data_IF_929741152543
#
_entry.id   IF_929741152543
#
_cell.length_a   1.000
_cell.length_b   1.000
_cell.length_c   1.000
_cell.angle_alpha   90.00
_cell.angle_beta   90.00
_cell.angle_gamma   90.00
#
_symmetry.space_group_name_H-M   'P 1'
#
loop_
_entity.id
_entity.type
_entity.pdbx_description
1 polymer ?
#
# COMPACT_ATOMS: atom_id res chain seq x y z
N UNK A 1 31.03 -13.50 -20.43
CA UNK A 1 30.00 -13.56 -19.22
C UNK A 1 28.95 -11.66 -19.73
N UNK A 2 28.24 -11.84 -20.35
CA UNK A 2 27.28 -10.70 -20.59
C UNK A 2 26.74 -10.13 -19.05
N UNK A 3 26.41 -9.04 -18.77
CA UNK A 3 26.32 -8.29 -17.94
C UNK A 3 24.48 -8.05 -18.02
N UNK A 4 23.98 -8.26 -16.89
CA UNK A 4 22.09 -8.74 -17.31
C UNK A 4 22.28 -7.32 -17.85
N UNK A 5 21.11 -6.61 -18.63
CA UNK A 5 20.42 -5.99 -19.34
C UNK A 5 19.78 -4.64 -17.70
N UNK A 6 20.22 -3.99 -17.54
CA UNK A 6 19.47 -3.04 -16.55
C UNK A 6 18.51 -2.46 -17.16
N UNK A 7 17.36 -3.26 -16.09
CA UNK A 7 15.67 -3.30 -16.19
C UNK A 7 15.93 -1.70 -15.60
N UNK A 8 14.30 -1.29 -16.49
CA UNK A 8 14.62 -0.02 -16.13
C UNK A 8 14.10 0.29 -14.96
N UNK A 9 14.56 1.36 -14.12
CA UNK A 9 13.94 1.55 -12.49
C UNK A 9 12.41 0.93 -12.20
N UNK A 10 12.18 0.06 -11.74
CA UNK A 10 10.56 -0.16 -12.13
C UNK A 10 10.15 0.23 -11.03
N UNK A 11 8.69 1.08 -10.90
CA UNK A 11 8.23 2.17 -10.13
C UNK A 11 6.84 1.03 -9.30
N UNK A 12 7.62 0.96 -8.25
CA UNK A 12 6.51 0.22 -7.34
C UNK A 12 5.24 1.34 -6.41
N UNK A 13 4.11 1.04 -6.70
CA UNK A 13 3.17 1.59 -6.27
C UNK A 13 2.83 1.16 -4.53
N UNK A 14 2.64 1.85 -3.82
CA UNK A 14 2.21 1.66 -2.71
C UNK A 14 0.62 1.59 -2.46
N UNK A 15 -0.05 2.71 -3.09
CA UNK A 15 -1.63 2.34 -3.22
C UNK A 15 -1.96 1.86 -4.45
N UNK A 16 -2.39 0.98 -5.00
CA UNK A 16 -2.76 0.79 -6.57
C UNK A 16 -3.52 0.73 -6.95
N UNK A 17 -2.95 1.45 -8.44
CA UNK A 17 -3.50 2.43 -9.24
C UNK A 17 -5.32 2.09 -9.31
N UNK A 18 -6.01 0.48 -9.35
CA UNK A 18 -7.13 0.17 -9.50
C UNK A 18 -7.86 0.89 -8.17
N UNK A 19 -7.19 1.11 -7.10
CA UNK A 19 -7.63 1.61 -6.34
C UNK A 19 -8.10 2.90 -6.11
N UNK A 20 -6.76 3.79 -6.79
CA UNK A 20 -6.49 5.68 -7.24
C UNK A 20 -7.62 5.79 -8.24
N UNK A 21 -7.72 5.07 -9.16
CA UNK A 21 -8.46 5.34 -10.58
C UNK A 21 -10.26 5.49 -9.64
N UNK A 22 -10.69 4.62 -8.86
CA UNK A 22 -11.81 5.01 -8.08
C UNK A 22 -12.28 6.84 -7.67
N UNK A 23 -11.14 7.72 -7.58
CA UNK A 23 -10.93 9.00 -7.43
C UNK A 23 -10.82 9.71 -8.45
N UNK A 24 -10.46 9.08 -9.56
CA UNK A 24 -10.04 9.76 -10.52
C UNK A 24 -11.86 9.90 -11.89
N UNK A 25 -12.20 10.96 -12.57
CA UNK A 25 -12.97 11.22 -13.27
C UNK A 25 -12.60 10.49 -14.69
N UNK A 26 -10.84 10.26 -14.98
CA UNK A 26 -10.87 9.89 -16.14
C UNK A 26 -9.93 9.00 -16.71
N UNK A 27 -9.67 7.86 -15.33
CA UNK A 27 -8.92 6.86 -14.85
C UNK A 27 -7.53 7.19 -14.98
N UNK A 28 -7.10 8.29 -15.04
CA UNK A 28 -5.67 8.90 -15.64
C UNK A 28 -4.87 9.84 -14.27
N UNK A 29 -6.10 10.79 -13.79
CA UNK A 29 -5.87 12.04 -12.99
C UNK A 29 -6.64 11.84 -11.82
N UNK A 30 -5.78 12.92 -10.56
CA UNK A 30 -6.40 12.89 -9.71
C UNK A 30 -6.43 14.27 -8.53
N UNK A 31 -7.11 15.04 -7.53
CA UNK A 31 -6.98 15.77 -7.38
C UNK A 31 -6.25 15.34 -6.30
N UNK A 32 -4.78 15.67 -5.65
CA UNK A 32 -3.92 15.61 -4.71
C UNK A 32 -4.11 16.77 -3.70
N UNK A 33 -4.01 17.22 -2.49
CA UNK A 33 -3.24 17.71 -1.24
C UNK A 33 -1.76 17.46 -0.93
N UNK A 34 -1.04 18.57 -1.19
CA UNK A 34 0.26 17.95 -0.71
C UNK A 34 0.27 18.74 0.81
N UNK A 35 0.46 18.15 1.49
CA UNK A 35 0.59 18.86 3.34
C UNK A 35 1.92 19.89 3.93
N UNK A 36 2.86 19.15 3.32
CA UNK A 36 4.03 19.70 3.93
C UNK A 36 4.41 21.07 3.02
N UNK A 37 3.23 21.43 1.71
CA UNK A 37 3.14 22.59 1.20
C UNK A 37 2.01 23.55 1.24
N UNK A 38 1.40 22.84 2.00
CA UNK A 38 -0.21 23.67 2.40
C UNK A 38 -1.05 23.74 1.22
N UNK A 39 -0.95 22.74 0.00
CA UNK A 39 -1.59 23.09 -1.42
C UNK A 39 -2.13 22.64 -2.35
N UNK A 40 -3.04 22.22 -3.07
CA UNK A 40 -3.78 21.27 -4.06
C UNK A 40 -2.93 21.69 -5.13
N UNK A 41 -2.78 20.14 -5.25
CA UNK A 41 -2.41 20.10 -6.52
C UNK A 41 -3.35 19.27 -7.50
N UNK A 42 -4.15 19.53 -8.48
CA UNK A 42 -5.39 19.74 -9.14
C UNK A 42 -4.52 18.36 -10.83
N UNK A 43 -5.29 17.37 -10.96
CA UNK A 43 -5.37 16.91 -12.21
C UNK A 43 -3.79 15.91 -12.50
N UNK A 44 -3.56 15.67 -10.57
CA UNK A 44 -2.15 14.68 -10.85
C UNK A 44 -2.39 13.69 -11.11
N UNK A 45 -1.33 13.52 -11.98
CA UNK A 45 -1.08 11.78 -13.15
C UNK A 45 -1.08 10.73 -11.95
N UNK A 46 -1.88 10.04 -11.81
CA UNK A 46 -2.12 8.46 -10.82
C UNK A 46 -1.13 8.01 -11.13
N UNK A 47 0.02 7.67 -12.76
CA UNK A 47 1.17 7.26 -12.02
C UNK A 47 2.13 7.35 -11.59
N UNK A 48 1.84 8.80 -11.27
CA UNK A 48 3.59 9.60 -10.25
C UNK A 48 3.05 9.53 -8.46
N UNK A 49 2.02 9.34 -8.17
CA UNK A 49 1.40 9.37 -7.31
C UNK A 49 1.43 8.18 -6.13
N UNK A 50 1.73 7.85 -5.25
CA UNK A 50 1.91 6.76 -4.11
C UNK A 50 2.72 6.14 -4.75
N UNK A 51 3.69 6.22 -4.94
CA UNK A 51 4.70 5.53 -5.93
C UNK A 51 6.29 5.97 -5.27
N UNK A 52 7.33 4.68 -5.65
CA UNK A 52 8.70 5.15 -5.36
C UNK A 52 9.32 4.30 -6.67
N UNK A 53 10.67 4.76 -7.08
CA UNK A 53 11.26 3.61 -7.86
C UNK A 53 12.65 3.61 -7.23
N UNK A 54 13.14 2.20 -7.33
CA UNK A 54 13.93 1.46 -7.07
C UNK A 54 13.23 0.39 -5.74
N UNK A 55 12.10 0.57 -5.33
CA UNK A 55 11.81 -0.11 -3.85
C UNK A 55 11.31 -1.37 -4.71
N UNK A 56 12.38 -2.34 -4.25
CA UNK A 56 12.32 -3.40 -4.00
C UNK A 56 12.38 -3.80 -2.29
N UNK A 57 10.72 -3.25 -2.25
CA UNK A 57 9.95 -4.19 -1.05
C UNK A 57 10.06 -5.54 -0.87
N UNK A 58 10.05 -5.97 -1.64
CA UNK A 58 9.79 -7.62 -1.52
C UNK A 58 10.19 -8.51 -2.06
N UNK A 59 10.77 -9.75 -1.30
CA UNK A 59 11.13 -10.70 -1.16
C UNK A 59 10.74 -11.44 -3.20
N UNK A 60 11.34 -12.00 -3.37
CA UNK A 60 10.73 -12.84 -4.73
C UNK A 60 9.11 -13.72 -4.29
N UNK A 61 8.36 -13.91 -5.00
CA UNK A 61 7.04 -14.56 -4.49
C UNK A 61 6.26 -13.46 -4.12
N UNK A 62 6.41 -12.60 -3.55
CA UNK A 62 5.33 -11.70 -2.57
C UNK A 62 5.09 -10.67 -3.40
N UNK A 63 5.34 -10.32 -4.45
CA UNK A 63 5.17 -9.14 -6.04
C UNK A 63 4.17 -9.86 -6.02
N UNK A 64 4.19 -11.64 -6.93
CA UNK A 64 3.19 -11.84 -7.75
C UNK A 64 2.39 -12.11 -6.70
N UNK A 65 2.20 -13.05 -5.26
CA UNK A 65 1.30 -13.16 -4.57
C UNK A 65 -0.09 -11.84 -4.16
N UNK A 66 0.90 -10.97 -3.88
CA UNK A 66 0.18 -9.13 -4.06
C UNK A 66 -0.64 -8.86 -5.01
N UNK A 67 -0.35 -8.88 -6.32
CA UNK A 67 -0.98 -8.92 -7.78
C UNK A 67 -2.05 -9.56 -7.63
N UNK A 68 -2.12 -10.70 -7.18
CA UNK A 68 -3.41 -11.79 -7.35
C UNK A 68 -4.29 -11.86 -6.19
N UNK A 69 -4.04 -11.09 -5.01
CA UNK A 69 -4.98 -10.59 -4.22
C UNK A 69 -5.27 -9.18 -4.68
N UNK A 70 -4.48 -8.02 -5.49
CA UNK A 70 -5.39 -6.95 -5.91
C UNK A 70 -5.89 -7.34 -7.12
N UNK A 71 -5.36 -8.46 -7.87
CA UNK A 71 -6.89 -8.77 -8.89
C UNK A 71 -7.99 -8.86 -8.58
N UNK A 72 -8.26 -9.91 -7.32
CA UNK A 72 -9.53 -10.16 -6.59
C UNK A 72 -10.24 -9.46 -6.15
N UNK A 73 -9.45 -8.50 -5.22
CA UNK A 73 -9.62 -7.14 -4.68
C UNK A 73 -10.44 -6.51 -5.20
N UNK A 74 -9.64 -5.91 -6.68
CA UNK A 74 -10.28 -4.63 -7.44
C UNK A 74 -11.83 -5.36 -7.74
N UNK A 75 -12.17 -6.72 -7.94
CA UNK A 75 -13.42 -7.42 -8.57
C UNK A 75 -14.67 -6.91 -7.72
N UNK A 76 -14.21 -6.98 -6.25
CA UNK A 76 -14.46 -6.83 -5.00
C UNK A 76 -15.33 -5.86 -5.03
N UNK A 77 -14.02 -5.00 -4.84
CA UNK A 77 -14.45 -3.51 -4.34
C UNK A 77 -15.02 -2.61 -5.40
N UNK A 78 -15.22 -3.44 -6.76
CA UNK A 78 -15.95 -3.01 -8.15
C UNK A 78 -17.75 -3.22 -7.35
N UNK A 79 -17.88 -5.08 -7.28
CA UNK A 79 -19.45 -5.18 -6.50
C UNK A 79 -19.59 -4.39 -5.56
N UNK A 80 -18.90 -4.11 -4.46
CA UNK A 80 -19.02 -3.16 -3.38
C UNK A 80 -19.97 -1.96 -4.05
N UNK A 81 -19.25 -1.56 -5.12
CA UNK A 81 -19.55 0.03 -5.33
C UNK A 81 -20.93 -0.41 -6.33
N UNK A 82 -21.06 -0.80 -7.42
CA UNK A 82 -21.97 -1.59 -7.75
C UNK A 82 -23.26 -1.72 -7.10
N UNK A 83 -23.34 -2.85 -6.11
CA UNK A 83 -24.33 -2.64 -5.33
C UNK A 83 -24.59 -2.37 -3.73
N UNK A 84 -23.85 -1.31 -3.71
CA UNK A 84 -23.61 -0.69 -2.08
C UNK A 84 -24.15 -1.27 -1.54
N UNK A 85 -22.83 -2.50 -0.84
CA UNK A 85 -23.36 -3.70 -0.16
C UNK A 85 -21.99 -3.95 0.18
N UNK A 86 -21.81 -4.53 1.34
CA UNK A 86 -20.25 -4.96 1.52
C UNK A 86 -20.93 -6.57 1.45
N UNK A 87 -19.62 -7.42 1.03
CA UNK A 87 -19.77 -8.88 1.14
C UNK A 87 -20.52 -9.19 2.24
N UNK A 88 -21.24 -10.39 2.53
CA UNK A 88 -21.35 -10.88 3.71
C UNK A 88 -20.45 -10.86 5.19
N UNK A 89 -20.61 -11.46 5.90
CA UNK A 89 -20.21 -11.74 7.20
C UNK A 89 -19.50 -12.98 6.76
N UNK A 90 -18.55 -13.46 7.16
CA UNK A 90 -17.79 -14.60 6.87
C UNK A 90 -17.43 -15.08 5.28
N UNK A 91 -17.79 -14.46 4.63
CA UNK A 91 -17.33 -14.95 2.95
C UNK A 91 -16.01 -14.43 2.95
N UNK A 92 -15.86 -15.04 1.82
CA UNK A 92 -14.16 -15.60 0.67
C UNK A 92 -13.98 -13.67 0.60
N UNK A 93 -14.95 -13.52 0.25
CA UNK A 93 -14.65 -11.81 -0.73
C UNK A 93 -14.92 -11.04 0.57
N UNK A 94 -15.60 -11.16 1.55
CA UNK A 94 -15.20 -10.35 3.08
C UNK A 94 -13.84 -10.33 3.69
N UNK A 95 -13.28 -11.94 3.60
CA UNK A 95 -11.96 -12.66 3.83
C UNK A 95 -10.87 -11.70 3.19
N UNK A 96 -10.87 -11.75 1.95
CA UNK A 96 -9.99 -11.36 0.89
C UNK A 96 -9.78 -9.85 0.81
N UNK A 97 -10.87 -8.73 0.96
CA UNK A 97 -11.22 -7.48 1.20
C UNK A 97 -10.30 -7.59 2.61
N UNK A 98 -10.53 -7.92 3.52
CA UNK A 98 -9.74 -7.43 4.98
C UNK A 98 -8.39 -7.94 4.98
N UNK A 99 -7.68 -9.10 4.49
CA UNK A 99 -6.06 -9.23 3.58
C UNK A 99 -5.87 -7.93 3.02
N UNK A 100 -6.71 -7.36 2.05
CA UNK A 100 -5.95 -6.24 0.97
C UNK A 100 -5.81 -4.91 2.08
N UNK A 101 -6.57 -5.09 3.28
CA UNK A 101 -6.52 -3.75 3.99
C UNK A 101 -5.59 -4.14 4.90
N UNK A 102 -5.35 -5.07 5.21
CA UNK A 102 -4.05 -5.59 6.37
C UNK A 102 -2.93 -5.02 5.20
N UNK A 103 -2.67 -6.26 4.56
CA UNK A 103 -1.84 -5.85 3.51
C UNK A 103 -1.40 -4.38 3.12
N UNK A 104 -2.70 -3.65 2.82
CA UNK A 104 -2.69 -2.10 2.52
C UNK A 104 -1.75 -1.06 3.77
N UNK A 105 -2.29 -1.18 4.99
CA UNK A 105 -1.81 -0.17 5.86
C UNK A 105 -0.54 -0.96 6.51
N UNK A 106 0.25 -2.40 5.71
CA UNK A 106 1.38 -2.27 6.17
C UNK A 106 2.47 -2.27 5.46
N UNK A 107 2.01 -1.86 4.31
CA UNK A 107 2.89 -1.58 3.15
C UNK A 107 3.47 -0.28 2.63
N UNK A 108 3.02 0.83 3.50
CA UNK A 108 3.16 2.35 3.42
C UNK A 108 4.75 2.26 3.33
N UNK A 109 4.97 3.11 2.36
CA UNK A 109 6.34 4.00 2.57
C UNK A 109 7.43 4.66 4.44
N UNK A 110 5.99 5.18 4.79
CA UNK A 110 6.28 5.09 6.50
C UNK A 110 6.45 3.77 7.46
N UNK A 111 5.87 2.21 7.03
CA UNK A 111 6.18 1.26 7.50
C UNK A 111 7.49 0.85 6.93
N UNK A 112 7.88 1.16 5.86
CA UNK A 112 9.51 0.58 5.39
C UNK A 112 10.47 1.21 6.00
N UNK A 113 9.89 2.81 6.47
CA UNK A 113 11.28 3.37 7.09
C UNK A 113 10.92 3.38 8.39
N UNK A 114 10.46 2.93 8.83
CA UNK A 114 10.51 2.70 10.53
C UNK A 114 10.92 1.04 10.56
N UNK A 115 10.91 0.25 9.51
CA UNK A 115 10.84 -1.42 9.61
C UNK A 115 12.85 -0.86 9.02
N UNK A 116 13.19 0.27 8.57
CA UNK A 116 14.62 0.69 8.32
C UNK A 116 15.49 1.11 9.61
N UNK A 117 14.52 2.08 10.18
CA UNK A 117 15.14 2.98 10.80
C UNK A 117 15.28 1.86 12.29
N UNK A 118 14.24 0.42 12.86
CA UNK A 118 14.95 -0.54 13.69
C UNK A 118 15.75 -0.97 13.47
N UNK A 119 15.53 -1.72 12.16
CA UNK A 119 16.91 -2.57 11.63
C UNK A 119 18.39 -2.41 12.03
N UNK A 120 18.13 -0.57 11.43
CA UNK A 120 19.67 0.24 12.28
C UNK A 120 19.97 0.11 13.45
N UNK A 121 18.82 0.47 14.22
CA UNK A 121 19.14 0.08 15.64
C UNK A 121 19.36 -0.88 16.19
N UNK A 122 18.92 -1.95 15.55
CA UNK A 122 19.11 -3.23 16.47
C UNK A 122 20.63 -3.60 16.17
N UNK A 123 20.43 -3.56 14.37
CA UNK A 123 22.38 -3.68 14.24
C UNK A 123 23.31 -3.29 15.01
N UNK A 124 23.45 -1.70 15.87
CA UNK A 124 23.81 -0.88 16.40
C UNK A 124 23.98 -1.26 17.76
N UNK A 125 22.38 -2.22 18.67
CA UNK A 125 22.78 -2.11 19.95
C UNK A 125 23.21 -3.56 20.36
N UNK A 126 23.33 -4.50 19.36
CA UNK A 126 23.46 -5.70 18.88
C UNK A 126 24.88 -6.27 19.01
N UNK A 127 25.43 -5.15 17.72
CA UNK A 127 26.49 -5.45 17.31
C UNK A 127 27.52 -4.67 17.42
N UNK A 128 26.78 -3.14 18.07
CA UNK A 128 27.66 -2.34 18.21
C UNK A 128 29.04 -1.77 17.01
N UNK A 129 30.12 -2.13 17.75
CA UNK A 129 31.62 -2.11 16.47
C UNK A 129 31.99 -3.27 16.11
N UNK A 130 31.47 -4.61 16.69
CA UNK A 130 31.44 -5.96 16.35
C UNK A 130 30.74 -6.26 14.89
N UNK A 131 31.15 -6.74 14.10
CA UNK A 131 30.17 -7.44 12.75
C UNK A 131 29.54 -8.42 13.41
N UNK A 132 28.34 -8.63 12.97
CA UNK A 132 27.40 -9.79 13.33
C UNK A 132 28.41 -11.15 12.44
N UNK A 133 27.52 -12.54 13.11
CA UNK A 133 28.06 -13.58 12.51
C UNK A 133 27.49 -13.24 11.00
N UNK A 134 28.10 -14.50 10.31
CA UNK A 134 27.25 -14.40 8.95
C UNK A 134 26.11 -14.71 8.77
N UNK A 135 25.44 -15.22 9.76
CA UNK A 135 23.88 -15.86 9.25
C UNK A 135 23.13 -14.75 9.71
N UNK A 136 23.40 -13.97 11.30
CA UNK A 136 23.01 -12.55 11.07
C UNK A 136 22.92 -11.47 10.07
N UNK A 137 24.32 -11.22 9.86
CA UNK A 137 24.53 -10.72 8.56
C UNK A 137 23.19 -11.08 7.49
N UNK A 138 23.47 -11.98 7.00
CA UNK A 138 22.49 -12.42 5.79
C UNK A 138 20.94 -12.18 6.04
N UNK A 139 20.34 -11.92 7.47
CA UNK A 139 19.10 -12.16 7.34
C UNK A 139 19.26 -10.44 7.79
N UNK A 140 20.04 -9.76 8.77
CA UNK A 140 20.22 -8.09 8.40
C UNK A 140 20.13 -7.66 6.45
N UNK A 141 21.24 -7.85 5.84
CA UNK A 141 21.13 -7.69 4.76
C UNK A 141 19.88 -8.14 3.76
N UNK A 142 18.72 -8.76 3.78
CA UNK A 142 17.69 -9.77 3.21
C UNK A 142 16.71 -8.19 3.68
N UNK A 143 16.46 -7.79 5.18
CA UNK A 143 15.48 -7.38 5.63
C UNK A 143 16.02 -5.33 5.49
N UNK A 144 17.00 -4.67 5.13
CA UNK A 144 17.70 -3.90 4.27
C UNK A 144 17.14 -3.74 3.19
N UNK A 145 17.26 -4.69 2.84
CA UNK A 145 16.69 -5.02 1.16
C UNK A 145 15.62 -5.03 0.70
N UNK A 146 14.79 -5.74 1.46
CA UNK A 146 12.97 -5.60 1.34
C UNK A 146 12.54 -5.62 2.79
N UNK A 147 12.14 -3.59 2.87
CA UNK A 147 11.88 -3.22 4.84
C UNK A 147 10.56 -3.51 4.18
N UNK A 148 9.65 -4.17 3.45
CA UNK A 148 8.52 -4.14 3.69
C UNK A 148 7.79 -5.48 3.69
N UNK A 149 8.73 -6.54 3.50
CA UNK A 149 8.81 -8.06 4.14
C UNK A 149 9.01 -8.19 5.36
N UNK A 150 9.18 -7.27 6.06
CA UNK A 150 9.07 -7.31 7.38
C UNK A 150 7.68 -6.99 8.33
N UNK A 151 7.12 -6.11 7.89
CA UNK A 151 5.82 -5.50 7.74
C UNK A 151 4.44 -6.07 7.79
N UNK A 152 5.04 -7.22 6.15
CA UNK A 152 3.97 -8.05 5.40
C UNK A 152 4.13 -9.40 6.94
N UNK A 153 5.29 -9.78 7.04
CA UNK A 153 5.20 -11.19 8.05
C UNK A 153 4.44 -11.71 8.99
N UNK A 154 3.89 -9.80 9.80
CA UNK A 154 2.82 -9.96 10.63
C UNK A 154 1.18 -10.37 10.20
N UNK A 155 1.49 -9.89 8.51
CA UNK A 155 -0.03 -9.88 8.53
C UNK A 155 -1.30 -11.22 8.68
N UNK A 156 -0.57 -12.53 8.86
CA UNK A 156 -1.28 -13.60 9.22
C UNK A 156 -1.77 -13.45 10.55
N UNK A 157 -1.19 -12.86 11.61
CA UNK A 157 -1.28 -12.73 12.90
C UNK A 157 -2.87 -11.44 12.84
N UNK A 158 -2.24 -10.43 11.70
CA UNK A 158 -3.06 -8.98 12.11
C UNK A 158 -4.96 -9.49 11.37
N UNK A 159 -4.43 -10.72 10.59
CA UNK A 159 -5.77 -10.53 10.05
C UNK A 159 -6.87 -11.25 10.68
N UNK A 160 -6.67 -12.24 11.56
CA UNK A 160 -7.69 -12.64 12.56
C UNK A 160 -7.86 -11.54 13.34
N UNK A 161 -6.91 -10.77 13.93
CA UNK A 161 -7.44 -9.85 14.29
C UNK A 161 -8.49 -8.38 14.20
N UNK A 162 -8.24 -8.08 13.04
CA UNK A 162 -9.04 -7.48 11.74
C UNK A 162 -10.52 -8.03 11.84
N UNK A 163 -10.49 -9.08 11.46
CA UNK A 163 -11.55 -10.11 10.99
C UNK A 163 -12.95 -9.74 12.29
N UNK A 164 -12.23 -9.53 13.14
CA UNK A 164 -12.92 -9.34 14.71
C UNK A 164 -13.84 -7.80 14.92
N UNK A 165 -13.33 -6.87 14.35
CA UNK A 165 -13.90 -5.76 13.60
C UNK A 165 -15.05 -5.83 12.58
N UNK A 166 -15.81 -4.95 13.10
CA UNK A 166 -16.96 -4.63 11.99
C UNK A 166 -16.43 -3.89 10.97
N UNK A 167 -16.48 -3.99 9.60
CA UNK A 167 -16.41 -3.59 8.42
C UNK A 167 -17.81 -2.25 7.83
N UNK A 168 -17.65 -1.30 8.00
CA UNK A 168 -18.92 -0.51 7.72
C UNK A 168 -18.35 0.36 6.13
N UNK A 169 -19.68 0.39 5.66
CA UNK A 169 -19.65 1.07 4.25
C UNK A 169 -20.15 2.26 4.58
N UNK A 170 -19.34 3.43 4.64
CA UNK A 170 -19.58 4.65 4.36
C UNK A 170 -20.32 5.56 3.00
N UNK A 171 -21.24 5.75 2.80
CA UNK A 171 -22.35 6.34 1.87
C UNK A 171 -22.17 8.15 1.89
N UNK A 172 -21.64 8.52 0.88
CA UNK A 172 -21.64 10.45 0.46
C UNK A 172 -22.72 10.78 -0.11
N UNK A 173 -23.65 11.14 0.67
CA UNK A 173 -24.77 11.31 0.05
C UNK A 173 -24.74 13.25 -0.25
N UNK A 174 -23.51 13.35 0.12
CA UNK A 174 -23.47 15.11 -0.26
C UNK A 174 -22.63 15.60 -1.35
N UNK A 175 -22.93 16.79 -1.71
CA UNK A 175 -22.40 17.22 -3.01
C UNK A 175 -20.93 17.34 -3.06
N UNK A 176 -19.96 17.17 -1.79
CA UNK A 176 -18.73 17.22 -1.71
C UNK A 176 -18.17 16.00 -1.82
N UNK A 177 -16.86 15.78 -2.60
CA UNK A 177 -16.06 14.15 -3.02
C UNK A 177 -15.69 13.79 -1.81
N UNK A 178 -15.37 12.90 -1.10
CA UNK A 178 -14.78 11.85 -0.50
C UNK A 178 -13.11 12.14 -0.58
N UNK A 179 -12.45 12.24 0.09
CA UNK A 179 -11.43 12.72 0.85
C UNK A 179 -10.68 11.01 1.24
N UNK A 180 -9.81 10.22 0.77
CA UNK A 180 -8.94 9.61 0.72
C UNK A 180 -7.28 9.81 1.31
N UNK A 181 -6.84 9.70 2.48
CA UNK A 181 -5.57 9.77 3.19
C UNK A 181 -5.06 8.64 2.93
N UNK A 182 -3.51 8.64 2.26
CA UNK A 182 -2.48 7.95 1.92
C UNK A 182 -1.21 8.59 2.62
N UNK A 183 -0.58 7.39 4.00
CA UNK A 183 0.90 8.01 3.99
C UNK A 183 2.15 7.63 3.15
N UNK A 184 2.90 8.65 2.42
CA UNK A 184 3.78 7.84 1.99
C UNK A 184 4.95 8.09 2.78
N UNK A 185 5.96 7.59 1.90
CA UNK A 185 7.47 7.96 2.82
C UNK A 185 7.47 9.85 3.15
N UNK A 186 7.04 10.04 2.07
CA UNK A 186 7.58 11.34 1.27
C UNK A 186 6.52 12.38 1.91
N UNK A 187 5.61 12.10 2.83
CA UNK A 187 4.40 12.99 3.21
C UNK A 187 3.06 12.22 3.19
N UNK A 188 2.04 13.04 4.11
CA UNK A 188 0.27 12.50 3.75
C UNK A 188 0.03 13.00 2.26
N UNK A 189 -0.88 12.35 1.59
CA UNK A 189 -1.66 12.70 0.27
C UNK A 189 -3.18 12.70 0.56
N UNK A 190 -3.94 13.61 0.56
CA UNK A 190 -5.25 13.61 0.37
C UNK A 190 -5.82 13.33 -1.22
N UNK A 191 -6.70 12.54 -1.57
CA UNK A 191 -6.90 12.09 -2.83
C UNK A 191 -8.72 12.67 -3.07
N UNK A 192 -9.27 13.08 -3.48
CA UNK A 192 -10.62 13.75 -3.79
C UNK A 192 -11.33 12.88 -4.86
N UNK A 193 -12.17 12.16 -4.88
CA UNK A 193 -13.47 11.76 -5.63
C UNK A 193 -14.87 12.59 -5.83
N UNK A 194 -14.81 13.09 -7.36
CA UNK A 194 -16.24 14.05 -7.45
C UNK A 194 -17.28 13.17 -7.53
N UNK A 195 -18.31 13.29 -7.02
CA UNK A 195 -19.39 12.55 -6.88
C UNK A 195 -20.19 12.23 -8.78
N UNK A 196 -20.00 11.03 -8.70
CA UNK A 196 -21.25 10.91 -10.20
C UNK A 196 -22.55 11.03 -9.18
N UNK A 197 -23.04 12.38 -10.63
CA UNK A 197 -23.93 12.46 -10.57
C UNK A 197 -25.18 11.17 -10.75
N UNK A 198 -26.06 11.09 -9.98
CA UNK A 198 -26.85 9.96 -10.06
C UNK A 198 -27.92 10.96 -10.64
N UNK A 199 -28.26 10.77 -12.20
CA UNK A 199 -29.22 11.06 -13.09
C UNK A 199 -30.33 10.12 -12.70
#
# INVERSE_FOLDING_TARGET
>A
MTAPKSSSPKEHHFVPKFYLRRFSKNGKQIHAFNFDRGRVIPNASIKGQCSRRNFHGFAPGIEEELSKLEETTSRIIRKVCEDVALPPQGSDDRLTLLTFLVFQKLRTGRSASVSRMLSDYYDTLVHGSNPPDPETAAELAIMRQYPVAIPLSVAPDMVPVAARLQMQLLLNKTRRPFLSEFSTADGTIWMTAKSRKHG
#
